data_IF_394218390523
#
_entry.id   IF_394218390523
#
_cell.length_a   1.000
_cell.length_b   1.000
_cell.length_c   1.000
_cell.angle_alpha   90.00
_cell.angle_beta   90.00
_cell.angle_gamma   90.00
#
_symmetry.space_group_name_H-M   'P 1'
#
loop_
_entity.id
_entity.type
_entity.pdbx_description
1 polymer ?
#
# COMPACT_ATOMS: atom_id res chain seq x y z
N UNK A 1 51.84 14.80 -11.52
CA UNK A 1 51.07 15.75 -11.59
C UNK A 1 49.12 15.66 -11.48
N UNK A 2 48.97 14.03 -11.91
CA UNK A 2 47.87 13.80 -11.99
C UNK A 2 46.95 13.11 -10.83
N UNK A 3 47.88 12.60 -9.78
CA UNK A 3 47.08 12.47 -8.45
C UNK A 3 46.55 13.31 -7.81
N UNK A 4 47.03 14.25 -7.90
CA UNK A 4 46.34 15.62 -7.11
C UNK A 4 45.55 16.22 -7.65
N UNK A 5 45.41 16.56 -9.14
CA UNK A 5 44.06 16.86 -10.05
C UNK A 5 42.78 16.17 -9.26
N UNK A 6 43.09 14.86 -9.41
CA UNK A 6 41.93 14.15 -8.95
C UNK A 6 41.47 14.08 -7.77
N UNK A 7 42.30 14.16 -6.25
CA UNK A 7 41.59 14.71 -5.44
C UNK A 7 41.12 15.88 -5.29
N UNK A 8 41.79 17.04 -6.10
CA UNK A 8 41.23 18.56 -5.62
C UNK A 8 40.17 18.78 -6.55
N UNK A 9 39.63 17.84 -7.33
CA UNK A 9 38.07 17.55 -8.25
C UNK A 9 37.38 16.46 -7.57
N UNK A 10 37.90 15.72 -6.96
CA UNK A 10 36.65 15.56 -6.05
C UNK A 10 36.65 15.89 -4.52
N UNK A 11 37.49 16.49 -3.61
CA UNK A 11 37.19 17.45 -2.52
C UNK A 11 36.48 18.64 -3.44
N UNK A 12 36.60 19.11 -4.41
CA UNK A 12 35.58 20.31 -5.13
C UNK A 12 34.29 20.08 -5.26
N UNK A 13 34.32 18.82 -5.71
CA UNK A 13 32.58 18.17 -5.93
C UNK A 13 32.27 18.16 -4.11
N UNK A 14 32.49 17.52 -3.52
CA UNK A 14 32.17 17.28 -2.17
C UNK A 14 32.18 18.37 -1.60
N UNK A 15 33.03 19.45 -1.60
CA UNK A 15 32.89 21.05 -1.45
C UNK A 15 32.02 21.16 -1.75
N UNK A 16 31.36 21.20 -2.81
CA UNK A 16 30.33 21.92 -4.07
C UNK A 16 29.15 21.57 -3.79
N UNK A 17 29.26 19.89 -3.18
CA UNK A 17 27.80 19.09 -2.31
C UNK A 17 27.95 19.74 -0.99
N UNK A 18 28.70 20.17 -0.36
CA UNK A 18 28.42 20.86 0.94
C UNK A 18 27.95 22.31 0.99
N UNK A 19 28.56 22.59 0.23
CA UNK A 19 28.16 24.46 0.24
C UNK A 19 26.70 24.77 -0.26
N UNK A 20 26.11 23.95 -0.73
CA UNK A 20 24.79 24.39 -1.68
C UNK A 20 24.16 24.07 -0.01
N UNK A 21 23.57 24.97 0.68
CA UNK A 21 22.48 25.25 1.04
C UNK A 21 21.43 25.00 0.56
N UNK A 22 20.63 23.10 0.58
CA UNK A 22 19.36 23.33 -0.47
C UNK A 22 18.42 24.05 -0.24
N UNK A 23 18.55 25.24 -0.59
CA UNK A 23 17.05 26.16 -0.33
C UNK A 23 16.28 25.20 -1.17
N UNK A 24 15.22 25.22 -1.08
CA UNK A 24 13.93 24.56 -1.46
C UNK A 24 14.03 24.98 -3.65
N UNK A 25 14.43 24.50 -4.03
CA UNK A 25 14.35 24.90 -5.60
C UNK A 25 13.28 25.85 -5.55
N UNK A 26 12.77 26.78 -6.19
CA UNK A 26 12.06 27.47 -6.17
C UNK A 26 11.13 27.08 -7.33
N UNK A 27 9.98 26.01 -7.35
CA UNK A 27 9.27 25.38 -8.03
C UNK A 27 7.58 26.68 -8.84
N UNK A 28 7.37 26.36 -9.72
CA UNK A 28 6.35 27.23 -9.88
C UNK A 28 5.48 26.04 -9.88
N UNK A 29 3.91 26.61 -8.85
CA UNK A 29 2.89 25.11 -8.60
C UNK A 29 1.71 25.61 -8.94
N UNK A 30 0.65 25.14 -8.95
CA UNK A 30 -0.39 25.13 -9.09
C UNK A 30 -1.19 24.76 -8.05
N UNK A 31 -2.37 24.90 -7.48
CA UNK A 31 -3.19 24.42 -6.35
C UNK A 31 -4.29 23.62 -6.86
N UNK A 32 -4.50 22.27 -5.70
CA UNK A 32 -5.08 21.31 -6.18
C UNK A 32 -6.78 21.95 -4.99
N UNK A 33 -7.58 21.51 -4.93
CA UNK A 33 -8.38 21.86 -3.67
C UNK A 33 -9.71 21.20 -4.69
N UNK A 34 -10.29 20.61 -3.28
CA UNK A 34 -11.93 19.78 -3.67
C UNK A 34 -12.58 19.98 -2.20
N UNK A 35 -13.98 19.51 -1.54
CA UNK A 35 -14.51 20.26 0.04
C UNK A 35 -13.41 19.62 0.82
N UNK A 36 -12.36 18.75 0.58
CA UNK A 36 -11.96 18.14 2.11
C UNK A 36 -10.07 18.85 2.12
N UNK A 37 -9.71 18.07 1.14
CA UNK A 37 -8.02 18.09 0.59
C UNK A 37 -7.63 19.51 -0.37
N UNK A 38 -6.93 19.97 0.10
CA UNK A 38 -6.23 20.93 -0.89
C UNK A 38 -4.39 21.05 -0.57
N UNK A 39 -3.85 21.53 -1.74
CA UNK A 39 -2.32 21.24 -1.62
C UNK A 39 -2.31 21.87 -2.92
N UNK A 40 -0.69 22.67 -2.77
CA UNK A 40 0.32 22.96 -3.85
C UNK A 40 0.93 21.59 -4.57
N UNK A 41 1.13 22.08 -5.99
CA UNK A 41 1.84 20.63 -6.58
C UNK A 41 2.12 21.30 -7.77
N UNK A 42 3.34 20.92 -8.17
CA UNK A 42 4.45 21.59 -9.61
C UNK A 42 3.36 21.59 -10.88
N UNK A 43 3.29 23.29 -11.50
CA UNK A 43 2.75 23.18 -12.23
C UNK A 43 2.55 22.38 -13.69
N UNK A 44 3.95 22.01 -13.94
CA UNK A 44 4.30 20.73 -14.89
C UNK A 44 3.31 19.29 -14.62
N UNK A 45 2.68 19.46 -13.64
CA UNK A 45 1.95 18.07 -13.58
C UNK A 45 1.16 17.98 -14.07
N UNK A 46 0.25 16.91 -14.96
CA UNK A 46 -0.88 16.64 -15.49
C UNK A 46 -1.69 15.68 -14.44
N UNK A 47 -2.70 16.19 -13.95
CA UNK A 47 -3.97 15.19 -13.09
C UNK A 47 -4.41 13.81 -14.59
N UNK A 48 -4.30 13.05 -13.79
CA UNK A 48 -4.60 11.72 -14.38
C UNK A 48 -6.10 11.05 -13.50
N UNK A 49 -6.58 9.84 -14.17
CA UNK A 49 -7.40 9.13 -13.54
C UNK A 49 -6.79 8.17 -12.82
N UNK A 50 -7.49 8.42 -11.51
CA UNK A 50 -6.93 7.61 -10.38
C UNK A 50 -7.66 6.50 -10.53
N UNK A 51 -7.06 5.74 -9.48
CA UNK A 51 -8.01 4.22 -9.52
C UNK A 51 -8.65 4.05 -8.63
N UNK A 52 -9.38 3.08 -7.88
CA UNK A 52 -11.01 3.02 -7.43
C UNK A 52 -10.59 3.76 -5.83
N UNK A 53 -10.18 3.81 -5.57
CA UNK A 53 -9.64 3.82 -3.90
C UNK A 53 -8.91 5.64 -3.65
N UNK A 54 -8.44 6.38 -4.93
CA UNK A 54 -7.65 7.57 -5.08
C UNK A 54 -8.83 8.47 -5.26
N UNK A 55 -8.54 9.88 -4.86
CA UNK A 55 -9.27 10.99 -5.19
C UNK A 55 -8.76 11.62 -6.18
N UNK A 56 -7.40 11.58 -6.16
CA UNK A 56 -6.75 12.26 -7.73
C UNK A 56 -5.31 11.83 -7.97
N UNK A 57 -4.98 11.39 -9.02
CA UNK A 57 -3.61 11.35 -9.41
C UNK A 57 -3.08 12.39 -10.27
N UNK A 58 -1.60 12.55 -10.23
CA UNK A 58 -1.04 13.30 -11.31
C UNK A 58 0.40 12.67 -11.86
N UNK A 59 0.68 12.95 -12.82
CA UNK A 59 1.59 11.86 -13.67
C UNK A 59 2.77 13.82 -13.68
N UNK A 60 4.23 13.46 -13.42
CA UNK A 60 5.27 14.49 -14.23
C UNK A 60 5.65 13.86 -15.61
N UNK A 61 5.32 14.50 -16.80
CA UNK A 61 5.66 13.87 -18.23
C UNK A 61 6.79 13.83 -18.14
N UNK A 62 7.28 14.60 -17.81
CA UNK A 62 9.56 14.80 -17.72
C UNK A 62 10.20 13.46 -16.69
N UNK A 63 9.76 13.66 -15.71
CA UNK A 63 10.38 12.23 -15.24
C UNK A 63 9.52 10.72 -15.09
N UNK A 64 8.61 10.68 -15.46
CA UNK A 64 7.28 9.16 -15.21
C UNK A 64 6.74 9.28 -14.20
N UNK A 65 7.32 10.41 -13.07
CA UNK A 65 6.60 10.16 -11.22
C UNK A 65 5.34 9.90 -11.44
N UNK A 66 4.62 9.54 -10.57
CA UNK A 66 3.22 9.61 -10.56
C UNK A 66 3.02 9.78 -9.26
N UNK A 67 2.04 10.47 -8.14
CA UNK A 67 1.64 11.13 -7.31
C UNK A 67 -0.13 10.58 -7.08
N UNK A 68 -0.45 9.92 -6.23
CA UNK A 68 -1.94 9.43 -5.83
C UNK A 68 -2.40 10.18 -4.81
N UNK A 69 -3.28 10.62 -4.34
CA UNK A 69 -3.84 10.57 -3.45
C UNK A 69 -4.92 9.99 -3.29
N UNK A 70 -5.20 9.54 -1.88
CA UNK A 70 -6.23 8.81 -1.44
C UNK A 70 -6.64 9.04 0.20
N UNK A 71 -8.46 8.64 0.45
CA UNK A 71 -8.58 8.70 1.35
C UNK A 71 -9.37 7.48 1.83
N UNK A 72 -9.23 6.96 2.89
CA UNK A 72 -10.23 5.98 3.58
C UNK A 72 -10.88 6.12 4.29
N UNK A 73 -12.33 5.84 5.03
CA UNK A 73 -12.57 5.60 6.45
C UNK A 73 -11.50 4.79 6.73
N UNK A 74 -11.49 4.99 8.34
CA UNK A 74 -10.95 4.10 9.29
C UNK A 74 -12.06 2.65 10.04
N UNK A 75 -12.11 1.59 9.31
CA UNK A 75 -12.63 0.78 9.86
C UNK A 75 -12.77 0.58 11.39
N UNK A 76 -13.89 0.43 12.10
CA UNK A 76 -14.39 0.02 12.87
C UNK A 76 -13.26 -1.10 13.92
N UNK A 77 -12.23 -0.55 15.05
CA UNK A 77 -11.43 -1.81 15.47
C UNK A 77 -10.34 -1.65 15.01
N UNK A 78 -10.05 -0.69 13.58
CA UNK A 78 -8.77 -0.91 12.83
C UNK A 78 -7.80 -0.31 13.90
N UNK A 79 -6.46 -0.81 14.25
CA UNK A 79 -5.46 -0.48 15.15
C UNK A 79 -4.28 0.56 13.80
N UNK A 80 -4.15 2.32 13.83
CA UNK A 80 -3.22 2.06 13.38
C UNK A 80 -1.60 1.63 13.56
N UNK A 81 -1.18 1.36 12.08
CA UNK A 81 0.32 0.86 12.52
C UNK A 81 1.43 2.07 13.08
N UNK A 82 2.24 1.64 13.48
CA UNK A 82 3.49 3.00 14.17
C UNK A 82 3.83 3.83 13.22
N UNK A 83 4.00 3.79 12.17
CA UNK A 83 4.63 4.51 11.01
C UNK A 83 4.12 4.51 9.63
N UNK A 84 3.07 3.52 9.69
CA UNK A 84 2.52 2.66 8.01
C UNK A 84 3.58 1.88 7.39
N UNK A 85 4.95 1.71 7.48
CA UNK A 85 5.78 0.92 6.81
C UNK A 85 5.20 -0.72 6.92
N UNK A 86 5.29 -1.34 5.36
CA UNK A 86 4.80 -2.75 6.01
C UNK A 86 5.84 -3.47 6.41
N UNK A 87 5.65 -4.50 7.20
CA UNK A 87 6.57 -5.47 7.89
C UNK A 87 7.47 -6.06 6.88
N UNK A 88 7.04 -6.25 5.25
CA UNK A 88 7.88 -7.03 4.70
C UNK A 88 9.04 -6.29 3.95
N UNK A 89 8.91 -4.78 3.92
CA UNK A 89 9.76 -3.76 3.63
C UNK A 89 10.49 -3.60 5.28
N UNK A 90 10.22 -3.79 6.44
CA UNK A 90 11.14 -3.43 6.89
C UNK A 90 12.22 -4.34 7.36
N UNK A 91 12.07 -5.63 6.74
CA UNK A 91 12.35 -6.95 7.34
C UNK A 91 14.01 -7.00 5.93
N UNK A 92 13.71 -5.59 5.25
CA UNK A 92 14.93 -5.75 3.97
C UNK A 92 15.21 -6.77 3.15
N UNK A 93 14.20 -7.52 2.91
CA UNK A 93 14.10 -8.63 1.41
C UNK A 93 14.89 -7.94 0.65
N UNK A 94 15.66 -8.81 -0.50
CA UNK A 94 15.86 -8.83 -1.38
C UNK A 94 15.91 -7.61 -2.84
N UNK A 95 14.36 -7.59 -2.26
CA UNK A 95 13.64 -6.58 -3.52
C UNK A 95 12.83 -5.44 -2.79
N UNK A 96 13.26 -5.41 -1.45
CA UNK A 96 12.79 -4.67 -0.56
C UNK A 96 14.21 -3.67 -0.21
N UNK A 97 14.06 -1.71 0.32
CA UNK A 97 15.34 -1.30 0.60
C UNK A 97 14.55 0.04 1.21
N UNK A 98 14.07 -0.55 2.29
CA UNK A 98 13.50 0.45 3.89
C UNK A 98 14.41 1.36 4.16
N UNK A 99 14.19 3.03 3.51
CA UNK A 99 15.23 4.23 3.50
C UNK A 99 15.04 4.98 4.60
N UNK A 100 14.15 5.51 5.30
CA UNK A 100 13.34 6.22 5.90
C UNK A 100 12.27 6.08 6.44
N UNK A 101 11.84 6.66 7.78
CA UNK A 101 10.42 6.88 8.36
C UNK A 101 10.60 7.98 9.23
N UNK A 102 9.86 8.95 9.39
CA UNK A 102 10.43 10.34 9.83
C UNK A 102 8.63 10.85 10.71
N UNK A 103 8.82 11.39 11.59
CA UNK A 103 6.98 12.04 11.68
C UNK A 103 7.46 13.09 10.88
N UNK A 104 5.95 13.67 10.07
CA UNK A 104 5.81 14.46 9.43
C UNK A 104 5.07 15.74 10.12
N UNK A 105 5.30 16.66 10.24
CA UNK A 105 4.58 18.04 11.02
C UNK A 105 4.11 18.81 9.57
N UNK A 106 2.69 18.83 9.54
CA UNK A 106 1.37 19.34 8.22
C UNK A 106 0.90 20.42 9.28
N UNK A 107 0.71 21.64 8.29
CA UNK A 107 -0.36 22.91 9.05
C UNK A 107 -1.00 22.63 10.19
N UNK A 108 -1.70 21.81 10.11
CA UNK A 108 -2.74 21.49 10.93
C UNK A 108 -3.08 19.92 11.45
N UNK A 109 -2.09 19.02 11.06
CA UNK A 109 -2.08 17.75 11.50
C UNK A 109 -0.46 17.45 11.58
N UNK A 110 -0.50 15.94 11.91
CA UNK A 110 0.47 15.19 12.14
C UNK A 110 0.95 14.09 11.43
N UNK A 111 1.54 13.66 10.95
CA UNK A 111 1.57 12.41 10.26
C UNK A 111 3.18 11.93 10.36
N UNK A 112 2.90 10.73 9.18
CA UNK A 112 4.67 9.97 8.82
C UNK A 112 4.99 10.17 7.64
N UNK A 113 6.16 10.73 7.01
CA UNK A 113 6.65 10.57 5.85
C UNK A 113 7.89 9.13 5.92
N UNK A 114 7.18 7.88 4.86
CA UNK A 114 8.03 7.02 4.61
C UNK A 114 8.93 7.51 3.35
N UNK A 115 10.16 6.30 3.37
CA UNK A 115 10.75 6.33 2.02
C UNK A 115 11.19 5.03 2.08
N UNK A 116 11.05 4.34 0.86
CA UNK A 116 11.77 3.01 0.50
C UNK A 116 11.63 2.50 -0.81
N UNK A 117 12.29 1.79 -1.18
CA UNK A 117 12.70 1.21 -2.89
C UNK A 117 12.25 -0.31 -3.00
N UNK A 118 11.77 -0.82 -4.34
CA UNK A 118 11.44 -1.88 -4.49
C UNK A 118 11.91 -2.17 -5.41
N UNK A 119 12.89 -3.07 -5.62
CA UNK A 119 13.58 -3.70 -6.35
C UNK A 119 12.80 -4.57 -7.63
N UNK A 120 12.52 -4.82 -8.74
CA UNK A 120 11.47 -5.80 -9.81
C UNK A 120 12.28 -5.65 -10.57
N UNK A 121 12.83 -7.29 -11.52
CA UNK A 121 12.84 -7.00 -12.70
C UNK A 121 14.13 -6.46 -13.43
N UNK A 122 15.42 -6.07 -12.35
CA UNK A 122 16.46 -5.11 -12.57
C UNK A 122 16.11 -3.60 -12.63
N UNK A 123 15.05 -2.99 -12.56
CA UNK A 123 14.45 -1.68 -12.50
C UNK A 123 14.20 -1.32 -10.85
N UNK A 124 14.68 -0.36 -10.75
CA UNK A 124 14.62 -0.22 -8.69
C UNK A 124 13.45 1.32 -8.43
N UNK A 125 12.20 1.24 -8.35
CA UNK A 125 11.28 2.01 -7.97
C UNK A 125 11.06 2.83 -7.13
N UNK A 126 11.56 4.09 -6.61
CA UNK A 126 11.65 4.85 -5.40
C UNK A 126 10.65 5.02 -5.06
N UNK A 127 9.91 5.09 -3.89
CA UNK A 127 8.79 5.58 -3.29
C UNK A 127 8.65 6.42 -2.00
N UNK A 128 8.05 7.81 -1.87
CA UNK A 128 8.15 8.59 -0.70
C UNK A 128 6.48 8.24 -0.56
N UNK A 129 6.13 8.14 0.59
CA UNK A 129 4.98 8.40 1.29
C UNK A 129 4.57 8.95 2.05
N UNK A 130 3.35 10.12 2.24
CA UNK A 130 2.69 11.04 3.14
C UNK A 130 1.50 10.29 3.70
N UNK A 131 2.04 10.01 5.02
CA UNK A 131 0.34 9.49 5.53
C UNK A 131 0.21 10.52 6.98
N UNK A 132 -1.46 10.46 7.01
CA UNK A 132 -1.79 11.13 8.14
C UNK A 132 -3.34 10.81 8.63
N UNK A 133 -3.09 10.42 9.98
CA UNK A 133 -4.65 10.28 10.63
C UNK A 133 -5.07 10.86 11.25
N UNK A 134 -6.45 11.45 10.78
CA UNK A 134 -7.25 12.67 11.55
C UNK A 134 -8.85 12.37 11.25
N UNK A 135 -9.34 13.34 11.57
CA UNK A 135 -10.66 12.90 11.39
C UNK A 135 -11.93 11.35 11.40
N UNK A 136 -10.99 10.35 12.19
CA UNK A 136 -11.74 9.51 11.48
C UNK A 136 -11.19 8.39 10.23
N UNK A 137 -10.26 9.17 9.45
CA UNK A 137 -10.03 8.92 8.00
C UNK A 137 -8.36 8.88 8.10
N UNK A 138 -7.71 7.80 7.53
CA UNK A 138 -5.99 7.68 6.59
C UNK A 138 -6.07 8.49 5.51
N UNK A 139 -5.65 9.40 5.36
CA UNK A 139 -4.87 10.10 4.09
C UNK A 139 -3.67 9.04 3.61
N UNK A 140 -3.16 9.06 2.78
CA UNK A 140 -1.99 9.07 2.21
C UNK A 140 -1.75 9.32 0.82
N UNK A 141 -0.60 10.03 0.54
CA UNK A 141 -0.31 10.80 -0.78
C UNK A 141 1.17 9.83 -0.97
N UNK A 142 1.22 8.87 -2.27
CA UNK A 142 2.26 8.12 -2.90
C UNK A 142 2.94 8.58 -3.67
N UNK A 143 4.23 9.00 -3.48
CA UNK A 143 5.03 9.36 -4.60
C UNK A 143 5.64 8.05 -5.74
N UNK A 144 5.51 8.19 -6.65
CA UNK A 144 6.73 6.58 -7.21
C UNK A 144 7.36 7.50 -8.27
N UNK A 145 8.34 7.38 -8.24
CA UNK A 145 9.76 7.84 -8.72
C UNK A 145 10.56 6.19 -9.61
N UNK A 146 9.88 6.24 -10.61
CA UNK A 146 10.25 5.28 -11.65
C UNK A 146 11.81 5.67 -11.83
N UNK A 147 13.00 4.79 -11.37
CA UNK A 147 14.38 4.99 -11.23
C UNK A 147 14.80 3.90 -13.07
N UNK A 148 15.39 5.31 -13.67
CA UNK A 148 16.04 4.67 -14.79
C UNK A 148 17.55 5.09 -14.13
N UNK A 149 18.65 4.53 -15.07
CA UNK A 149 20.10 4.32 -14.61
C UNK A 149 20.57 5.37 -14.42
N UNK A 150 21.44 5.33 -13.02
CA UNK A 150 21.91 6.66 -12.75
C UNK A 150 23.00 7.35 -13.92
N UNK A 151 22.26 8.70 -14.01
CA UNK A 151 23.18 9.51 -14.74
C UNK A 151 23.17 11.03 -14.29
N UNK A 152 23.91 11.79 -14.54
CA UNK A 152 24.38 13.13 -13.71
C UNK A 152 22.83 14.15 -13.73
N UNK A 153 21.89 13.76 -14.79
CA UNK A 153 20.81 14.25 -14.47
C UNK A 153 19.97 14.21 -13.38
N UNK A 154 19.86 12.71 -12.99
CA UNK A 154 19.37 12.27 -11.27
C UNK A 154 19.44 13.09 -10.52
N UNK A 155 21.00 13.64 -10.48
CA UNK A 155 21.00 14.38 -9.23
C UNK A 155 19.94 15.97 -8.91
N UNK A 156 19.80 16.29 -10.01
CA UNK A 156 19.24 17.22 -10.02
C UNK A 156 17.20 17.12 -10.61
N UNK A 157 17.27 16.16 -10.73
CA UNK A 157 15.98 15.43 -10.97
C UNK A 157 15.38 15.08 -9.04
N UNK A 158 16.83 14.44 -8.19
CA UNK A 158 16.50 14.45 -6.63
C UNK A 158 15.94 15.70 -5.90
N UNK A 159 16.52 16.74 -6.64
CA UNK A 159 16.32 18.33 -6.08
C UNK A 159 15.14 18.58 -6.39
N UNK A 160 14.53 18.23 -7.93
CA UNK A 160 12.86 18.87 -8.36
C UNK A 160 12.17 17.78 -7.40
N UNK A 161 12.48 16.29 -7.56
CA UNK A 161 11.54 15.45 -6.71
C UNK A 161 11.45 15.75 -5.35
N UNK A 162 12.38 15.90 -4.50
CA UNK A 162 12.58 16.77 -2.71
C UNK A 162 11.91 17.87 -3.12
N UNK A 163 11.89 19.15 -3.60
CA UNK A 163 11.13 20.04 -3.92
C UNK A 163 9.35 19.88 -4.37
N UNK A 164 9.27 19.10 -5.13
CA UNK A 164 7.58 18.11 -5.26
C UNK A 164 6.98 17.75 -3.60
N UNK A 165 7.76 16.71 -3.52
CA UNK A 165 7.44 16.29 -2.24
C UNK A 165 7.09 17.67 -1.33
N UNK A 166 7.67 18.07 -1.19
CA UNK A 166 7.83 19.30 0.00
C UNK A 166 6.35 20.81 0.08
N UNK A 167 6.42 20.78 -1.64
CA UNK A 167 5.54 21.75 -2.18
C UNK A 167 3.91 20.94 -1.34
N UNK A 168 3.86 19.61 -2.03
CA UNK A 168 2.65 18.92 -1.21
C UNK A 168 2.19 19.08 0.03
N UNK A 169 3.26 18.91 0.71
CA UNK A 169 3.84 18.51 2.41
C UNK A 169 3.67 19.54 2.77
N UNK A 170 3.96 20.88 2.90
CA UNK A 170 3.95 22.14 3.66
C UNK A 170 2.43 22.80 3.02
N UNK A 171 2.10 22.49 1.82
CA UNK A 171 0.32 22.95 1.70
C UNK A 171 -0.30 22.50 2.32
N UNK A 172 -0.32 20.97 2.36
CA UNK A 172 -1.47 20.08 2.69
C UNK A 172 -2.50 20.57 3.39
N UNK A 173 -3.51 21.02 3.60
CA UNK A 173 -4.69 21.21 4.25
C UNK A 173 -5.95 20.10 4.13
N UNK A 174 -6.39 19.21 5.06
CA UNK A 174 -7.47 18.41 5.40
C UNK A 174 -8.43 19.29 6.31
N UNK A 175 -9.86 19.63 5.71
CA UNK A 175 -10.44 20.02 6.40
C UNK A 175 -11.58 18.79 7.19
N UNK A 176 -12.37 19.71 8.69
CA UNK A 176 -12.32 18.09 9.45
C UNK A 176 -14.23 17.96 8.58
N UNK A 177 -13.94 16.77 8.25
CA UNK A 177 -14.84 15.99 7.96
C UNK A 177 -15.09 14.87 8.23
N UNK A 178 -15.90 14.07 8.50
CA UNK A 178 -16.27 12.87 9.45
C UNK A 178 -16.77 12.04 7.91
N UNK A 179 -16.23 10.74 7.92
CA UNK A 179 -16.23 9.75 6.54
C UNK A 179 -17.07 9.07 7.43
N UNK A 180 -18.59 8.60 6.05
CA UNK A 180 -19.05 7.61 7.03
C UNK A 180 -18.16 6.38 6.44
N UNK A 181 -18.57 5.11 7.67
CA UNK A 181 -17.55 3.69 7.19
C UNK A 181 -17.92 3.06 5.72
N UNK A 182 -16.84 3.30 5.34
CA UNK A 182 -16.82 2.02 3.94
C UNK A 182 -17.03 0.64 4.00
N UNK A 183 -17.63 0.06 4.05
CA UNK A 183 -17.71 -1.59 4.16
C UNK A 183 -16.99 -2.19 3.27
N UNK A 184 -16.16 -1.73 2.46
CA UNK A 184 -15.21 -2.25 1.31
C UNK A 184 -13.98 -1.63 1.38
N UNK A 185 -13.09 -2.62 1.80
CA UNK A 185 -12.00 -1.98 2.33
C UNK A 185 -10.86 -2.85 1.02
N UNK A 186 -11.48 -3.31 -0.38
CA UNK A 186 -10.48 -3.54 -1.04
C UNK A 186 -11.22 -4.90 -1.86
N UNK A 187 -10.17 -5.72 -2.45
CA UNK A 187 -10.75 -6.39 -3.54
C UNK A 187 -9.83 -7.37 -3.54
N UNK A 188 -9.85 -9.11 -3.01
CA UNK A 188 -9.31 -10.10 -3.43
C UNK A 188 -9.64 -10.64 -5.29
N UNK A 189 -8.25 -11.10 -5.54
CA UNK A 189 -8.18 -11.75 -7.19
C UNK A 189 -7.07 -13.13 -6.59
N UNK A 190 -8.06 -14.12 -7.60
CA UNK A 190 -7.53 -15.39 -7.17
C UNK A 190 -7.35 -16.04 -8.62
N UNK A 191 -6.06 -15.60 -9.30
CA UNK A 191 -5.49 -15.63 -10.74
C UNK A 191 -6.16 -16.98 -11.52
N UNK A 192 -5.47 -17.99 -11.08
CA UNK A 192 -5.90 -19.17 -10.94
C UNK A 192 -7.47 -19.97 -11.64
N UNK A 193 -8.23 -19.26 -10.78
CA UNK A 193 -9.90 -18.94 -10.63
C UNK A 193 -9.77 -18.18 -12.01
N UNK A 194 -9.57 -16.85 -11.81
CA UNK A 194 -10.08 -15.78 -12.58
C UNK A 194 -10.97 -14.96 -12.21
N UNK A 195 -11.38 -15.05 -10.66
CA UNK A 195 -12.51 -14.87 -10.19
C UNK A 195 -11.62 -13.49 -9.14
N UNK A 196 -12.17 -12.00 -9.16
CA UNK A 196 -12.40 -11.07 -8.26
C UNK A 196 -13.64 -10.83 -7.36
N UNK A 197 -13.24 -10.70 -6.31
CA UNK A 197 -14.10 -9.97 -5.45
C UNK A 197 -14.13 -8.88 -4.33
N UNK A 198 -15.01 -8.33 -3.85
CA UNK A 198 -14.88 -7.18 -2.72
C UNK A 198 -14.81 -8.10 -1.27
N UNK A 199 -13.56 -7.25 -1.03
CA UNK A 199 -13.21 -7.26 0.36
C UNK A 199 -14.28 -7.17 1.71
N UNK A 200 -14.68 -7.23 2.22
CA UNK A 200 -15.85 -6.38 3.01
C UNK A 200 -15.87 -6.81 4.75
N UNK A 201 -16.03 -5.73 5.44
CA UNK A 201 -15.86 -5.52 7.16
C UNK A 201 -17.16 -5.72 7.72
N UNK A 202 -18.56 -5.67 7.15
CA UNK A 202 -19.86 -5.49 7.47
C UNK A 202 -20.80 -7.08 7.39
N UNK A 203 -20.58 -7.40 6.18
CA UNK A 203 -20.98 -8.69 5.98
C UNK A 203 -20.48 -9.96 5.22
N UNK A 204 -21.26 -11.18 5.63
CA UNK A 204 -20.33 -12.13 4.65
C UNK A 204 -21.71 -12.38 3.83
N UNK A 205 -22.75 -12.16 3.83
CA UNK A 205 -24.40 -12.67 3.02
C UNK A 205 -24.70 -11.28 1.76
N UNK A 206 -23.55 -11.21 1.06
CA UNK A 206 -23.65 -10.51 -0.28
C UNK A 206 -23.25 -10.96 -1.23
N UNK A 207 -23.67 -10.93 -2.55
CA UNK A 207 -23.31 -10.57 -3.65
C UNK A 207 -22.04 -10.32 -4.21
N UNK A 208 -21.43 -11.30 -4.65
CA UNK A 208 -19.80 -10.59 -5.38
C UNK A 208 -19.00 -10.07 -4.22
N UNK A 209 -19.32 -10.50 -2.95
CA UNK A 209 -17.79 -10.23 -2.05
C UNK A 209 -17.73 -10.94 -1.28
N UNK A 210 -16.46 -10.99 -0.10
CA UNK A 210 -15.79 -11.49 0.72
C UNK A 210 -15.68 -11.40 1.85
N UNK A 211 -15.68 -11.87 2.76
CA UNK A 211 -15.39 -10.88 4.38
C UNK A 211 -14.65 -11.29 5.07
N UNK A 212 -14.23 -10.31 5.82
CA UNK A 212 -12.79 -10.63 6.72
C UNK A 212 -13.30 -10.50 7.72
N UNK A 213 -12.49 -11.72 8.86
CA UNK A 213 -12.99 -11.84 10.45
C UNK A 213 -12.67 -10.59 10.89
N UNK A 214 -13.43 -9.76 11.93
CA UNK A 214 -13.24 -8.71 12.39
C UNK A 214 -11.43 -9.07 13.70
N UNK A 215 -11.79 -10.19 14.33
CA UNK A 215 -10.93 -10.39 14.82
C UNK A 215 -9.55 -11.11 14.58
N UNK A 216 -9.52 -11.26 12.94
CA UNK A 216 -7.93 -11.28 12.65
C UNK A 216 -7.06 -9.66 11.75
N UNK A 217 -6.10 -10.33 11.65
CA UNK A 217 -5.02 -9.11 10.91
C UNK A 217 -5.76 -8.52 9.80
N UNK A 218 -5.17 -7.37 9.34
CA UNK A 218 -5.00 -6.38 8.38
C UNK A 218 -4.27 -6.99 7.75
N UNK A 219 -4.37 -6.99 5.98
CA UNK A 219 -3.37 -7.52 4.86
C UNK A 219 -1.95 -6.94 5.35
N UNK A 220 -1.04 -7.11 5.47
CA UNK A 220 0.35 -6.81 5.67
C UNK A 220 0.87 -6.83 6.82
N UNK A 221 -0.17 -7.00 7.83
CA UNK A 221 0.49 -6.65 9.59
C UNK A 221 1.13 -7.94 10.01
N UNK A 222 1.83 -8.30 10.81
CA UNK A 222 2.30 -9.25 11.64
C UNK A 222 1.36 -10.25 12.60
N UNK A 223 0.61 -10.74 11.54
CA UNK A 223 -0.31 -11.77 11.91
C UNK A 223 -0.95 -12.49 10.62
N UNK A 224 -1.93 -13.31 11.25
CA UNK A 224 -3.11 -14.08 10.10
C UNK A 224 -4.24 -13.19 9.14
N UNK A 225 -4.39 -13.00 7.90
CA UNK A 225 -5.34 -12.29 7.80
C UNK A 225 -6.89 -13.54 7.46
N UNK A 226 -7.50 -13.07 7.93
CA UNK A 226 -8.74 -14.38 7.84
C UNK A 226 -9.81 -13.78 6.70
N UNK A 227 -10.21 -14.43 5.82
CA UNK A 227 -10.93 -14.24 4.37
C UNK A 227 -11.96 -15.25 4.48
N UNK A 228 -13.59 -14.82 4.92
CA UNK A 228 -14.25 -15.86 4.46
C UNK A 228 -15.11 -15.70 3.16
N UNK A 229 -15.50 -16.78 2.28
CA UNK A 229 -16.36 -16.40 1.23
C UNK A 229 -17.49 -18.18 0.75
N UNK A 230 -19.08 -17.71 0.96
CA UNK A 230 -19.30 -18.42 0.65
C UNK A 230 -19.19 -19.89 -0.22
N UNK A 231 -19.41 -21.26 -0.26
CA UNK A 231 -19.15 -22.14 -1.43
C UNK A 231 -20.06 -21.96 -2.12
N UNK A 232 -21.65 -21.91 -1.84
CA UNK A 232 -22.52 -22.04 -2.76
C UNK A 232 -23.52 -21.17 -2.46
N UNK A 233 -23.45 -20.12 -1.92
CA UNK A 233 -24.33 -19.03 -1.99
C UNK A 233 -23.89 -17.62 -2.24
N UNK A 234 -24.84 -16.96 -2.53
CA UNK A 234 -24.07 -15.30 -2.79
C UNK A 234 -23.29 -15.14 -3.64
N UNK A 235 -23.06 -15.78 -5.10
CA UNK A 235 -22.55 -15.62 -6.39
C UNK A 235 -21.07 -17.02 -5.46
N UNK A 236 -21.06 -17.47 -4.89
CA UNK A 236 -19.82 -18.59 -4.40
C UNK A 236 -18.79 -17.61 -4.60
N UNK A 237 -17.91 -17.13 -3.83
CA UNK A 237 -17.31 -16.41 -4.13
C UNK A 237 -16.06 -17.32 -3.97
N UNK A 238 -16.25 -18.18 -2.80
CA UNK A 238 -14.89 -19.57 -2.58
C UNK A 238 -15.67 -20.70 -3.23
N UNK A 239 -16.57 -20.83 -4.32
CA UNK A 239 -16.98 -22.48 -4.58
C UNK A 239 -15.93 -23.39 -4.95
N UNK A 240 -14.64 -22.50 -5.40
CA UNK A 240 -13.49 -23.80 -5.83
C UNK A 240 -12.10 -23.23 -5.16
N UNK A 241 -11.92 -22.66 -4.00
CA UNK A 241 -10.52 -22.65 -3.15
C UNK A 241 -10.51 -24.28 -2.88
N UNK A 242 -10.94 -24.67 -2.33
CA UNK A 242 -10.62 -26.46 -2.50
C UNK A 242 -9.51 -26.84 -3.69
N UNK A 243 -9.69 -26.08 -4.81
CA UNK A 243 -8.67 -26.72 -5.89
C UNK A 243 -7.78 -25.68 -5.95
N UNK A 244 -7.26 -24.99 -5.07
CA UNK A 244 -5.62 -24.19 -5.15
C UNK A 244 -4.87 -25.06 -4.95
N UNK A 245 -3.54 -24.90 -5.47
CA UNK A 245 -2.46 -25.85 -5.61
C UNK A 245 -1.34 -24.24 -4.57
N UNK A 246 -0.77 -25.01 -4.36
CA UNK A 246 0.41 -24.59 -3.35
C UNK A 246 1.16 -24.13 -4.96
N UNK A 247 1.94 -22.82 -4.48
CA UNK A 247 1.90 -22.38 -5.51
C UNK A 247 1.12 -21.35 -6.21
N UNK A 248 -0.10 -21.20 -6.40
CA UNK A 248 -0.80 -20.34 -6.43
C UNK A 248 -0.90 -19.19 -5.75
N UNK A 249 -1.21 -18.19 -6.55
CA UNK A 249 -1.48 -16.74 -6.03
C UNK A 249 -2.81 -16.31 -5.47
N UNK A 250 -2.66 -15.63 -4.36
CA UNK A 250 -3.89 -14.94 -3.83
C UNK A 250 -3.62 -13.32 -3.30
N UNK A 251 -4.42 -12.00 -4.01
CA UNK A 251 -3.90 -11.22 -4.69
C UNK A 251 -5.12 -10.03 -3.93
N UNK A 252 -4.45 -9.35 -2.82
CA UNK A 252 -5.14 -8.50 -1.77
C UNK A 252 -5.09 -6.89 -2.37
N UNK A 253 -6.02 -6.34 -3.06
CA UNK A 253 -5.72 -4.53 -3.37
C UNK A 253 -6.32 -3.77 -1.85
N UNK A 254 -5.66 -3.82 -1.19
CA UNK A 254 -5.66 -3.14 0.09
C UNK A 254 -6.16 -1.76 -0.10
N UNK A 255 -7.18 -1.14 -0.12
CA UNK A 255 -7.74 0.53 0.22
C UNK A 255 -6.73 1.02 1.12
N UNK A 256 -7.16 0.54 1.90
CA UNK A 256 -7.07 1.00 3.25
C UNK A 256 -5.19 1.41 3.53
N UNK A 257 -4.53 0.87 3.11
CA UNK A 257 -3.07 0.85 3.36
C UNK A 257 -2.51 1.35 1.42
N UNK A 258 -3.24 1.29 0.59
CA UNK A 258 -3.23 1.74 -0.64
C UNK A 258 -1.91 0.42 -0.80
N UNK A 259 -1.80 -0.69 -0.81
CA UNK A 259 -1.22 -1.65 -1.19
C UNK A 259 -2.17 -2.78 -1.75
N UNK A 260 -1.49 -3.43 -3.19
CA UNK A 260 -1.47 -4.71 -3.22
C UNK A 260 -0.67 -5.43 -2.83
N UNK A 261 -0.80 -6.40 -1.71
CA UNK A 261 -0.81 -7.56 -1.32
C UNK A 261 -0.84 -9.29 -1.88
N UNK A 262 0.49 -9.81 -2.22
CA UNK A 262 0.67 -11.16 -3.05
C UNK A 262 0.84 -12.13 -2.21
N UNK A 263 0.05 -12.96 -2.03
CA UNK A 263 -0.11 -14.48 -0.93
C UNK A 263 0.32 -14.75 -2.07
N UNK A 264 1.24 -16.72 -1.59
CA UNK A 264 1.45 -17.59 -2.38
C UNK A 264 0.93 -19.13 -1.21
N UNK A 265 -0.06 -19.66 -1.80
CA UNK A 265 -0.69 -21.20 -1.33
C UNK A 265 0.33 -21.74 -1.26
N UNK A 266 0.34 -22.20 0.50
CA UNK A 266 1.65 -23.24 0.65
C UNK A 266 0.94 -24.41 1.68
N UNK A 267 -0.37 -24.37 2.02
CA UNK A 267 -1.24 -25.29 2.29
C UNK A 267 -2.45 -25.14 1.80
N UNK A 268 -3.34 -26.53 1.36
CA UNK A 268 -4.44 -26.20 1.01
C UNK A 268 -5.34 -28.00 1.55
N UNK A 269 -6.47 -28.03 2.11
CA UNK A 269 -7.54 -29.41 2.49
C UNK A 269 -7.08 -29.70 3.90
N UNK A 270 -7.19 -28.54 4.79
CA UNK A 270 -6.99 -28.45 5.87
C UNK A 270 -8.49 -28.32 6.37
N UNK A 271 -9.23 -29.03 6.70
CA UNK A 271 -10.99 -29.40 7.34
C UNK A 271 -11.50 -29.23 8.77
N UNK A 272 -11.50 -28.25 9.57
CA UNK A 272 -12.11 -28.12 10.40
C UNK A 272 -13.41 -28.42 10.69
N UNK A 273 -13.54 -29.96 11.35
CA UNK A 273 -15.15 -30.49 11.14
C UNK A 273 -16.14 -30.31 12.45
N UNK A 274 -15.00 -29.41 13.51
CA UNK A 274 -15.67 -28.99 15.09
C UNK A 274 -15.18 -27.11 15.15
N UNK A 275 -16.30 -26.63 14.29
CA UNK A 275 -15.71 -24.71 13.90
C UNK A 275 -16.42 -24.40 14.57
N UNK A 276 -17.21 -24.82 15.40
CA UNK A 276 -18.46 -24.51 15.39
C UNK A 276 -17.59 -24.63 17.76
N UNK A 277 -16.99 -25.24 18.29
CA UNK A 277 -16.93 -25.38 19.51
C UNK A 277 -15.10 -25.04 18.93
N UNK A 278 -14.41 -25.17 18.07
CA UNK A 278 -12.89 -24.60 17.86
C UNK A 278 -12.67 -23.76 16.90
N UNK A 279 -13.26 -22.89 16.62
CA UNK A 279 -13.26 -21.61 16.14
C UNK A 279 -11.64 -21.77 14.74
N UNK A 280 -11.34 -21.28 13.23
CA UNK A 280 -10.44 -20.93 12.90
C UNK A 280 -9.90 -19.77 13.57
N UNK A 281 -8.47 -20.11 14.27
CA UNK A 281 -7.61 -19.08 14.42
C UNK A 281 -6.92 -18.36 13.29
N UNK A 282 -6.59 -17.09 14.12
CA UNK A 282 -5.57 -15.88 13.13
C UNK A 282 -4.76 -15.75 13.98
N UNK A 283 -3.55 -16.31 14.18
CA UNK A 283 -2.08 -15.84 14.95
C UNK A 283 -0.85 -14.41 14.51
N UNK A 284 -1.08 -14.27 15.86
CA UNK A 284 0.08 -13.23 15.76
C UNK A 284 1.08 -13.84 14.89
N UNK A 285 2.19 -13.29 14.12
CA UNK A 285 3.44 -13.48 14.22
C UNK A 285 3.85 -13.37 12.68
N UNK A 286 3.64 -14.58 11.58
CA UNK A 286 3.95 -14.29 10.40
C UNK A 286 3.33 -13.72 9.46
N UNK A 287 3.51 -12.52 8.74
CA UNK A 287 1.90 -12.30 7.94
C UNK A 287 1.87 -13.06 6.86
N UNK A 288 0.45 -13.81 7.21
CA UNK A 288 -0.56 -14.70 6.44
C UNK A 288 -1.75 -14.61 6.08
N UNK A 289 -2.04 -15.42 5.40
CA UNK A 289 -3.54 -14.91 4.69
C UNK A 289 -4.20 -16.88 4.48
N UNK A 290 -5.29 -16.95 5.42
CA UNK A 290 -6.24 -17.99 5.21
C UNK A 290 -7.44 -17.50 5.17
N UNK A 291 -7.73 -18.57 3.47
CA UNK A 291 -9.13 -18.36 3.60
C UNK A 291 -10.06 -19.58 3.79
N UNK A 292 -11.20 -19.50 4.09
CA UNK A 292 -12.03 -20.19 4.57
C UNK A 292 -13.31 -19.98 3.83
N UNK A 293 -14.00 -21.54 3.45
CA UNK A 293 -15.70 -21.71 3.18
C UNK A 293 -15.97 -22.51 4.33
N UNK A 294 -17.70 -22.87 4.07
CA UNK A 294 -18.44 -24.35 4.11
C UNK A 294 -17.71 -25.09 3.71
N UNK A 295 -17.92 -26.41 4.22
CA UNK A 295 -18.29 -27.79 3.61
C UNK A 295 -19.09 -28.35 4.16
N UNK A 296 -19.18 -29.49 3.63
CA UNK A 296 -19.15 -29.97 2.35
C UNK A 296 -19.67 -28.96 1.43
N UNK A 297 -19.89 -28.78 -0.04
CA UNK A 297 -20.54 -28.37 -1.01
C UNK A 297 -22.51 -28.26 -0.32
N UNK A 298 -22.97 -27.09 -0.22
CA UNK A 298 -23.94 -27.11 0.14
C UNK A 298 -24.62 -27.33 1.47
N UNK A 299 -23.57 -27.80 2.48
CA UNK A 299 -23.10 -28.09 4.38
C UNK A 299 -22.72 -27.25 4.81
N UNK A 300 -22.54 -27.06 6.11
CA UNK A 300 -22.25 -26.45 7.05
C UNK A 300 -21.71 -26.61 8.02
N UNK A 301 -21.39 -28.63 7.95
CA UNK A 301 -20.73 -29.18 8.89
C UNK A 301 -19.21 -29.27 8.95
N UNK A 302 -18.34 -28.44 8.08
CA UNK A 302 -17.29 -28.39 8.63
C UNK A 302 -16.70 -26.78 7.84
N UNK A 303 -15.46 -26.30 8.06
CA UNK A 303 -14.80 -25.57 7.33
C UNK A 303 -13.31 -26.17 6.57
N UNK A 304 -13.58 -25.82 5.33
CA UNK A 304 -12.22 -25.76 4.12
C UNK A 304 -11.78 -24.58 4.62
N UNK A 305 -10.40 -25.10 4.86
CA UNK A 305 -9.21 -24.07 4.58
C UNK A 305 -8.19 -24.06 3.88
N UNK A 306 -7.60 -22.92 3.56
CA UNK A 306 -6.51 -22.80 2.37
C UNK A 306 -5.43 -21.75 3.17
N UNK A 307 -4.06 -22.19 3.44
CA UNK A 307 -2.92 -21.17 4.08
C UNK A 307 -2.47 -20.40 3.05
N UNK A 308 -1.92 -19.56 3.11
CA UNK A 308 -0.96 -18.23 1.97
C UNK A 308 -0.17 -17.68 2.85
N UNK A 309 1.31 -17.46 2.46
CA UNK A 309 2.26 -16.84 3.01
C UNK A 309 2.22 -15.44 2.20
N UNK A 310 2.34 -14.34 2.56
CA UNK A 310 3.10 -13.34 2.27
C UNK A 310 4.24 -13.30 1.42
N UNK A 311 4.47 -13.17 -0.01
CA UNK A 311 5.52 -13.11 -1.22
C UNK A 311 6.01 -11.52 -1.40
N UNK A 312 5.21 -10.87 -1.80
CA UNK A 312 4.94 -9.73 -2.51
C UNK A 312 4.25 -8.78 -1.94
N UNK A 313 4.97 -7.26 -1.79
CA UNK A 313 3.90 -5.97 -1.68
C UNK A 313 4.48 -5.26 -2.51
N UNK A 314 2.92 -4.42 -3.18
CA UNK A 314 3.42 -3.11 -3.98
C UNK A 314 2.26 -2.28 -3.92
N UNK A 315 2.95 -1.05 -4.08
CA UNK A 315 1.88 0.20 -4.62
C UNK A 315 0.87 -0.22 -5.37
N UNK A 316 -0.16 0.62 -4.48
CA UNK A 316 -1.98 0.69 -5.76
C UNK A 316 -2.17 2.11 -6.30
N UNK A 317 -1.50 1.55 -7.91
CA UNK A 317 -1.27 2.95 -8.57
C UNK A 317 -2.23 2.69 -9.53
#
# INVERSE_FOLDING_TARGET
MNKYILVTIFLAVIILAITLSFGSAKIETKHYENDEISFDYPANWEQTLGGESQLVAFNDPKTGMNVTVSRQAKPSGYKNPENFVPELIKQNKSEYEFVSSNNASLKENEGFENTYKINKNNTTTEYKELWVNTNGALYSIIFEYPHEEFNLWSLFKGSESTAAFDAVKNSLNITSRELEENPISGSIYIPSQGIRWDVRNDTINIANGVYRYPESFYPGESGTVGIMGHHTQFSAPFANINLLKVGDEVIIDDYLTQKRYVYEVYHNGDINWDYKVHPVQFPEGKSELTLVTCWPPGFMLAAWIVHCKLVSIEPLN
#
